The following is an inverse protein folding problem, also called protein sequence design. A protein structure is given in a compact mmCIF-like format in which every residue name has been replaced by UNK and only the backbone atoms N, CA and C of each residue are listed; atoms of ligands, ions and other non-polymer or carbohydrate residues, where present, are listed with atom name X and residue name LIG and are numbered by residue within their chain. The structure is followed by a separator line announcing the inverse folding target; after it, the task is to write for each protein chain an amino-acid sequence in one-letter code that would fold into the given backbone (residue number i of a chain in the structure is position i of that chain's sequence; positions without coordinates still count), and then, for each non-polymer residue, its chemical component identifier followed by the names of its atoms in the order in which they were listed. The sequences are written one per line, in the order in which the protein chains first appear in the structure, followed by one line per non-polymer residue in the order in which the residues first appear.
data_IF_151483772045
#
_entry.id   IF_151483772045
#
_cell.length_a   1.000
_cell.length_b   1.000
_cell.length_c   1.000
_cell.angle_alpha   90.00
_cell.angle_beta   90.00
_cell.angle_gamma   90.00
#
_symmetry.space_group_name_H-M   'P 1'
#
loop_
_entity.id
_entity.type
_entity.pdbx_description
1 polymer ?
#
# COMPACT_ATOMS: atom_id res chain seq x y z
N UNK A 1 4.40 -9.59 9.05
CA UNK A 1 3.31 -9.42 7.98
C UNK A 1 2.02 -9.22 8.99
N UNK A 2 1.42 -8.44 8.43
CA UNK A 2 0.04 -7.74 9.26
C UNK A 2 -0.90 -8.07 8.51
N UNK A 3 -0.78 -8.32 7.00
CA UNK A 3 -1.35 -8.60 5.99
C UNK A 3 -1.44 -9.82 6.16
N UNK A 4 -2.77 -10.56 5.58
CA UNK A 4 -2.93 -12.08 5.36
C UNK A 4 -2.42 -12.75 4.00
N UNK A 5 -2.05 -13.12 2.94
CA UNK A 5 -1.73 -13.54 2.21
C UNK A 5 -2.71 -13.92 0.75
N UNK A 6 -4.34 -14.35 2.13
CA UNK A 6 -5.50 -14.06 1.19
C UNK A 6 -5.49 -12.54 1.01
N UNK A 7 -5.59 -11.80 2.04
CA UNK A 7 -5.91 -10.21 1.31
C UNK A 7 -4.96 -9.26 0.62
N UNK A 8 -3.79 -9.92 0.34
CA UNK A 8 -3.35 -9.23 -0.28
C UNK A 8 -3.23 -10.20 -1.98
N UNK A 9 -3.69 -10.98 -2.58
CA UNK A 9 -4.28 -11.43 -3.35
C UNK A 9 -5.67 -10.66 -3.80
N UNK A 10 -6.30 -10.85 -3.04
CA UNK A 10 -7.62 -9.80 -3.14
C UNK A 10 -7.19 -8.46 -3.77
N UNK A 11 -6.37 -7.94 -2.75
CA UNK A 11 -5.86 -6.34 -3.76
C UNK A 11 -5.18 -6.76 -4.53
N UNK A 12 -4.84 -7.91 -5.49
CA UNK A 12 -4.22 -8.09 -6.57
C UNK A 12 -2.65 -7.28 -6.82
N UNK A 13 -2.34 -7.28 -5.59
CA UNK A 13 -0.89 -7.26 -5.25
C UNK A 13 0.18 -8.09 -6.62
N UNK A 14 1.02 -7.27 -6.71
CA UNK A 14 2.05 -7.78 -7.79
C UNK A 14 3.16 -8.76 -6.43
N UNK A 15 3.80 -9.67 -6.87
CA UNK A 15 4.47 -10.59 -6.54
C UNK A 15 5.55 -9.93 -5.63
N UNK A 16 5.96 -9.20 -6.80
CA UNK A 16 7.64 -7.75 -5.77
C UNK A 16 6.86 -7.09 -5.18
N UNK A 17 5.45 -6.75 -4.39
CA UNK A 17 5.21 -5.98 -3.13
C UNK A 17 4.59 -6.24 -2.91
N UNK A 18 4.65 -7.67 -2.14
CA UNK A 18 3.79 -8.81 -0.98
C UNK A 18 5.02 -8.78 -0.22
N UNK A 19 5.54 -7.75 0.37
CA UNK A 19 6.47 -7.56 1.35
C UNK A 19 6.36 -7.49 2.65
N UNK A 20 6.99 -6.95 3.82
CA UNK A 20 6.48 -6.55 5.33
C UNK A 20 5.97 -5.21 5.24
N UNK A 21 6.11 -4.55 4.22
CA UNK A 21 5.00 -2.99 3.88
C UNK A 21 3.96 -3.37 3.00
N UNK A 22 3.57 -4.35 2.72
CA UNK A 22 2.32 -4.86 1.95
C UNK A 22 1.02 -4.34 2.70
N UNK A 23 0.93 -4.08 3.94
CA UNK A 23 -0.23 -3.40 4.25
C UNK A 23 -0.64 -2.09 4.55
N UNK A 24 0.37 -1.46 4.18
CA UNK A 24 0.47 0.29 4.04
C UNK A 24 0.05 0.02 2.64
N UNK A 25 0.43 -0.56 1.50
CA UNK A 25 -0.19 -0.59 -0.04
C UNK A 25 -1.33 -0.50 -0.31
N UNK A 26 -1.86 -1.71 0.75
CA UNK A 26 -3.44 -1.81 0.43
C UNK A 26 -4.28 -0.33 0.99
N UNK A 27 -3.68 0.19 1.81
CA UNK A 27 -4.24 1.51 2.31
C UNK A 27 -4.22 2.47 1.45
N UNK A 28 -2.76 2.60 0.43
CA UNK A 28 -2.75 3.71 0.14
C UNK A 28 -3.67 3.62 -1.54
N UNK A 29 -3.53 2.39 -2.28
CA UNK A 29 -4.57 1.61 -2.67
C UNK A 29 -5.57 2.07 -3.18
N UNK A 30 -6.30 1.99 -1.58
CA UNK A 30 -7.92 2.28 -1.60
C UNK A 30 -7.95 3.74 -1.24
N UNK A 31 -7.56 4.85 -0.58
CA UNK A 31 -7.41 6.13 -0.95
C UNK A 31 -7.07 6.59 -2.28
N UNK A 32 -6.32 5.95 -3.45
CA UNK A 32 -6.07 6.31 -4.16
C UNK A 32 -6.93 5.89 -5.25
N UNK A 33 -8.40 5.34 -5.14
CA UNK A 33 -9.62 4.65 -5.78
C UNK A 33 -10.60 5.49 -5.00
N UNK A 34 -10.21 5.70 -4.32
CA UNK A 34 -11.77 6.53 -3.50
C UNK A 34 -11.30 8.34 -3.91
N UNK A 35 -10.15 8.85 -4.54
CA UNK A 35 -9.73 10.37 -4.30
C UNK A 35 -9.55 10.20 -5.92
N UNK A 36 -10.15 9.48 -6.62
CA UNK A 36 -9.14 8.95 -8.31
C UNK A 36 -8.14 9.30 -8.04
N UNK A 37 -7.27 8.99 -7.68
CA UNK A 37 -5.88 9.40 -7.73
C UNK A 37 -5.30 11.31 -8.02
N UNK A 38 -5.82 11.43 -7.24
CA UNK A 38 -5.48 13.12 -6.61
C UNK A 38 -4.29 13.01 -5.77
N UNK A 39 -3.22 13.67 -6.43
CA UNK A 39 -2.14 13.85 -5.95
C UNK A 39 -1.56 14.12 -4.74
N UNK A 40 -2.43 14.89 -4.24
CA UNK A 40 -2.49 16.00 -2.95
C UNK A 40 -3.09 15.34 -1.56
N UNK A 41 -4.42 14.45 -1.75
CA UNK A 41 -5.10 13.74 -0.93
C UNK A 41 -4.10 12.34 -0.13
N UNK A 42 -3.41 11.48 -0.95
CA UNK A 42 -3.03 10.38 -0.63
C UNK A 42 -1.39 10.54 0.32
N UNK A 43 -0.71 11.66 0.83
CA UNK A 43 0.27 11.37 0.61
C UNK A 43 1.30 11.24 2.19
N UNK A 44 0.48 11.32 3.00
CA UNK A 44 0.42 11.06 4.59
C UNK A 44 0.87 9.56 4.22
N UNK A 45 -0.36 8.36 3.80
CA UNK A 45 -0.25 6.99 3.53
C UNK A 45 1.04 6.55 2.36
N UNK A 46 1.12 7.51 1.32
CA UNK A 46 2.24 7.37 0.30
C UNK A 46 3.74 7.67 1.20
N UNK A 47 4.19 8.53 1.86
CA UNK A 47 5.10 8.64 2.34
C UNK A 47 5.51 7.88 3.69
N UNK A 48 4.13 6.80 4.39
CA UNK A 48 4.08 6.31 5.50
C UNK A 48 4.85 4.80 4.81
N UNK A 49 4.08 4.34 3.86
CA UNK A 49 4.95 3.47 2.79
C UNK A 49 6.16 3.66 2.06
N UNK A 50 6.29 4.42 1.58
CA UNK A 50 7.99 4.67 1.38
C UNK A 50 8.83 4.94 2.22
N UNK A 51 8.68 5.47 3.79
CA UNK A 51 9.32 5.62 4.76
C UNK A 51 9.62 3.79 4.98
N UNK A 52 8.97 2.87 5.14
CA UNK A 52 8.83 1.75 5.58
C UNK A 52 9.58 0.88 4.48
N UNK A 53 9.59 0.96 3.23
CA UNK A 53 10.19 0.51 1.95
C UNK A 53 11.73 0.96 1.69
N UNK A 54 12.03 1.79 2.79
CA UNK A 54 13.62 2.58 3.01
C UNK A 54 13.78 1.87 4.35
N UNK A 55 13.22 1.69 5.26
CA UNK A 55 13.53 0.81 6.34
C UNK A 55 13.74 -0.29 6.38
N UNK A 56 13.48 -1.14 5.29
CA UNK A 56 13.26 -2.66 5.06
C UNK A 56 14.52 -2.78 4.37
#
# INVERSE_FOLDING_TARGET
MIATQKEMAEAKLPLGYRDYCAHLLISLNKCRTETWYLPWKCEDEKHSWEKCQYEE
#
